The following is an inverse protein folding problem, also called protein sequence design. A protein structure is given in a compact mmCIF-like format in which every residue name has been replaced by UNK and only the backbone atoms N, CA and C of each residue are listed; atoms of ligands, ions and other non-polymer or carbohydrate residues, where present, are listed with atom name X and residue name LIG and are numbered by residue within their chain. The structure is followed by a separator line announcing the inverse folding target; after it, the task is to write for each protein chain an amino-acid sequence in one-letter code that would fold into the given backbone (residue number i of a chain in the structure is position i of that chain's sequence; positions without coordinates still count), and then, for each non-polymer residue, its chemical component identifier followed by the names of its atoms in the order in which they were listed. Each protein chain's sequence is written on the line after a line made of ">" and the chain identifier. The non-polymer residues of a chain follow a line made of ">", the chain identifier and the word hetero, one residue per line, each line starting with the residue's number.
data_IF_088698152084
#
_entry.id   IF_088698152084
#
_cell.length_a   1.000
_cell.length_b   1.000
_cell.length_c   1.000
_cell.angle_alpha   90.00
_cell.angle_beta   90.00
_cell.angle_gamma   90.00
#
_symmetry.space_group_name_H-M   'P 1'
#
loop_
_entity.id
_entity.type
_entity.pdbx_description
1 polymer ?
#
# COMPACT_ATOMS: atom_id res chain seq x y z
N UNK A 1 18.71 -3.54 0.08
CA UNK A 1 17.21 -2.50 -0.83
C UNK A 1 16.83 -3.82 -1.89
N UNK A 2 17.68 -4.67 -2.21
CA UNK A 2 17.07 -5.77 -3.44
C UNK A 2 16.74 -6.63 -2.66
N UNK A 3 16.65 -7.10 -1.50
CA UNK A 3 15.99 -8.21 -0.02
C UNK A 3 14.43 -7.77 0.87
N UNK A 4 14.95 -6.23 0.87
CA UNK A 4 13.34 -5.76 0.85
C UNK A 4 12.35 -5.32 0.06
N UNK A 5 12.85 -5.40 -1.17
CA UNK A 5 12.37 -5.31 -2.39
C UNK A 5 11.82 -6.53 -3.18
N UNK A 6 12.81 -8.03 -2.93
CA UNK A 6 11.94 -9.21 -2.74
C UNK A 6 10.59 -9.59 -1.66
N UNK A 7 11.24 -9.03 -0.38
CA UNK A 7 10.08 -9.46 0.46
C UNK A 7 8.92 -9.05 0.26
N UNK A 8 8.74 -7.70 -0.27
CA UNK A 8 7.80 -6.84 -0.14
C UNK A 8 7.34 -7.34 -1.84
N UNK A 9 7.52 -8.20 -2.70
CA UNK A 9 7.00 -9.08 -4.14
C UNK A 9 6.37 -10.19 -3.48
N UNK A 10 7.36 -10.49 -2.13
CA UNK A 10 6.49 -11.91 -2.27
C UNK A 10 5.30 -11.93 -1.06
N UNK A 11 5.02 -10.74 -0.21
CA UNK A 11 4.34 -10.61 0.09
C UNK A 11 2.85 -10.03 -0.73
N UNK A 12 3.18 -8.81 -1.33
CA UNK A 12 2.67 -8.67 -2.22
C UNK A 12 1.74 -9.45 -3.22
N UNK A 13 2.19 -10.88 -3.60
CA UNK A 13 1.43 -12.08 -3.77
C UNK A 13 -0.07 -12.42 -3.27
N UNK A 14 -0.03 -11.99 -1.72
CA UNK A 14 -1.14 -12.38 -1.16
C UNK A 14 -2.56 -11.43 -1.96
N UNK A 15 -2.27 -10.35 -2.25
CA UNK A 15 -3.28 -9.42 -3.00
C UNK A 15 -3.98 -10.38 -4.56
N UNK A 16 -3.22 -11.36 -4.71
CA UNK A 16 -3.40 -12.31 -6.20
C UNK A 16 -3.87 -13.44 -5.79
N UNK A 17 -3.69 -13.88 -4.48
CA UNK A 17 -4.11 -15.75 -4.01
C UNK A 17 -5.55 -15.41 -4.00
N UNK A 18 -5.67 -16.89 -3.60
CA UNK A 18 -7.20 -17.41 -3.47
C UNK A 18 -7.94 -16.98 -2.31
N UNK A 19 -7.20 -16.72 -1.55
CA UNK A 19 -7.78 -16.12 0.24
C UNK A 19 -8.47 -14.18 -0.60
N UNK A 20 -7.98 -13.43 -1.48
CA UNK A 20 -7.98 -12.57 -1.97
C UNK A 20 -8.80 -12.39 -3.11
N UNK A 21 -9.31 -13.57 -3.57
CA UNK A 21 -10.52 -13.76 -4.60
C UNK A 21 -11.67 -12.82 -4.57
N UNK A 22 -12.36 -12.87 -3.61
CA UNK A 22 -13.50 -12.42 -2.95
C UNK A 22 -13.36 -10.63 -3.18
N UNK A 23 -12.07 -10.01 -2.91
CA UNK A 23 -12.18 -9.01 -3.43
C UNK A 23 -11.65 -8.26 -4.26
N UNK A 24 -11.20 -9.18 -5.28
CA UNK A 24 -11.10 -8.87 -6.61
C UNK A 24 -11.90 -9.73 -7.78
N UNK A 25 -12.82 -10.74 -7.55
CA UNK A 25 -14.02 -10.87 -8.75
C UNK A 25 -15.20 -10.77 -7.98
N UNK A 26 -15.85 -10.09 -9.22
CA UNK A 26 -17.08 -9.32 -9.25
C UNK A 26 -17.91 -10.58 -8.45
N UNK A 27 -17.76 -11.56 -9.11
CA UNK A 27 -18.84 -12.77 -8.95
C UNK A 27 -18.82 -13.19 -7.66
N UNK A 28 -17.61 -13.45 -6.88
CA UNK A 28 -17.33 -13.68 -5.49
C UNK A 28 -17.14 -12.54 -4.25
N UNK A 29 -18.15 -11.64 -4.63
CA UNK A 29 -17.51 -10.43 -4.34
C UNK A 29 -17.63 -10.54 -2.97
N UNK A 30 -17.10 -10.42 -1.79
CA UNK A 30 -17.41 -10.16 -0.77
C UNK A 30 -16.97 -8.94 0.15
N UNK A 31 -17.98 -7.95 0.71
CA UNK A 31 -18.16 -6.83 1.05
C UNK A 31 -16.90 -6.28 2.64
N UNK A 32 -15.88 -7.71 3.09
CA UNK A 32 -15.40 -7.37 4.30
C UNK A 32 -14.31 -7.55 3.26
N UNK A 33 -13.81 -8.54 2.48
CA UNK A 33 -12.25 -8.55 2.06
C UNK A 33 -12.34 -7.52 1.24
N UNK A 34 -13.34 -6.54 0.34
CA UNK A 34 -12.72 -5.21 -0.41
C UNK A 34 -12.53 -4.36 0.88
N UNK A 35 -13.79 -4.09 1.95
CA UNK A 35 -13.01 -3.51 3.20
C UNK A 35 -11.27 -3.64 3.50
N UNK A 36 -11.30 -4.66 3.63
CA UNK A 36 -9.47 -5.16 4.18
C UNK A 36 -8.90 -4.80 2.92
N UNK A 37 -9.18 -5.10 1.74
CA UNK A 37 -8.08 -4.57 0.71
C UNK A 37 -8.15 -2.93 0.31
N UNK A 38 -9.14 -2.11 0.85
CA UNK A 38 -9.16 -0.91 0.67
C UNK A 38 -8.14 -0.21 2.10
N UNK A 39 -8.55 -0.78 2.90
CA UNK A 39 -8.11 -0.31 3.82
C UNK A 39 -6.10 -0.38 4.08
N UNK A 40 -6.42 -1.56 3.61
CA UNK A 40 -4.80 -2.31 2.88
C UNK A 40 -3.62 -0.96 1.65
N UNK A 41 -4.72 -0.90 0.88
CA UNK A 41 -4.31 0.22 -0.20
C UNK A 41 -4.15 1.53 0.46
N UNK A 42 -4.98 2.13 0.94
CA UNK A 42 -4.78 3.09 1.90
C UNK A 42 -3.68 3.55 2.62
N UNK A 43 -3.29 2.08 4.01
CA UNK A 43 -2.30 2.58 4.41
C UNK A 43 -0.63 2.34 3.85
N UNK A 44 -0.89 1.51 1.89
CA UNK A 44 0.11 1.77 1.68
C UNK A 44 0.47 2.77 1.11
N UNK A 45 -0.47 4.09 0.48
CA UNK A 45 -0.80 4.95 -0.02
C UNK A 45 -0.04 6.18 0.76
N UNK A 46 -0.37 5.93 1.97
CA UNK A 46 0.36 6.79 3.40
C UNK A 46 1.99 6.93 3.12
N UNK A 47 2.39 5.08 2.94
CA UNK A 47 3.65 4.92 2.90
C UNK A 47 4.69 5.80 1.83
N UNK A 48 3.95 5.97 0.92
CA UNK A 48 4.84 7.08 -0.14
C UNK A 48 4.71 8.91 0.69
N UNK A 49 3.85 9.29 1.48
CA UNK A 49 4.20 10.24 1.76
C UNK A 49 5.54 10.36 2.34
N UNK A 50 6.25 11.54 2.31
CA UNK A 50 7.33 11.76 2.55
C UNK A 50 7.72 13.10 3.99
N UNK A 51 7.54 12.30 5.44
CA UNK A 51 7.31 13.90 6.20
C UNK A 51 8.48 14.98 6.22
N UNK A 52 9.40 14.80 5.49
CA UNK A 52 10.37 15.76 5.69
C UNK A 52 10.18 17.23 4.93
N UNK A 53 8.89 17.44 4.62
CA UNK A 53 8.50 18.86 4.02
C UNK A 53 7.65 19.97 4.61
N UNK A 54 8.12 20.60 4.22
CA UNK A 54 7.19 21.63 5.26
C UNK A 54 5.43 21.61 5.41
N UNK A 55 5.12 22.18 6.44
CA UNK A 55 3.90 21.85 6.56
C UNK A 55 2.93 22.40 5.04
N UNK A 56 1.86 21.76 5.22
CA UNK A 56 1.48 22.26 3.64
C UNK A 56 2.06 21.78 2.46
N UNK A 57 3.04 20.89 2.62
CA UNK A 57 3.79 20.40 1.11
C UNK A 57 3.89 19.07 1.33
N UNK A 58 3.31 17.82 0.29
CA UNK A 58 3.17 16.45 0.44
C UNK A 58 4.37 16.16 -0.76
N UNK A 59 5.38 15.28 -0.41
CA UNK A 59 6.60 14.80 -1.32
C UNK A 59 5.88 13.48 -1.53
N UNK A 60 5.48 12.81 -2.81
CA UNK A 60 5.77 11.61 -2.82
C UNK A 60 6.85 10.60 -3.56
N UNK A 61 6.74 9.48 -3.35
CA UNK A 61 7.70 8.63 -4.00
C UNK A 61 7.45 8.22 -5.23
N UNK A 62 7.54 8.84 -6.39
CA UNK A 62 6.65 8.24 -7.52
C UNK A 62 7.84 8.37 -8.72
N UNK A 63 8.15 7.11 -9.49
CA UNK A 63 8.69 6.67 -10.92
C UNK A 63 8.52 8.36 -11.97
N UNK A 64 9.81 8.63 -12.31
CA UNK A 64 9.47 9.81 -12.86
C UNK A 64 9.08 9.41 -14.15
N UNK A 65 7.75 9.98 -14.44
CA UNK A 65 6.95 10.46 -16.09
C UNK A 65 6.68 11.81 -15.63
N UNK A 66 7.55 12.43 -16.51
CA UNK A 66 6.66 13.93 -16.18
C UNK A 66 5.03 13.85 -17.48
N UNK A 67 4.24 13.33 -16.30
CA UNK A 67 2.82 13.72 -16.83
C UNK A 67 2.34 14.80 -15.93
N UNK A 68 2.34 16.30 -16.16
CA UNK A 68 1.47 17.54 -15.77
C UNK A 68 0.04 17.36 -15.36
N UNK A 69 0.13 16.89 -14.03
CA UNK A 69 -1.20 16.54 -13.61
C UNK A 69 -1.06 18.10 -13.01
N UNK A 70 -2.33 18.87 -13.54
CA UNK A 70 -3.19 19.64 -13.20
C UNK A 70 -3.44 19.78 -11.44
N UNK A 71 -2.50 20.57 -10.82
CA UNK A 71 -2.56 20.56 -9.24
C UNK A 71 -3.55 21.10 -9.04
N UNK A 72 -4.39 20.61 -7.56
CA UNK A 72 -5.92 21.29 -7.74
C UNK A 72 -5.17 22.39 -6.89
N UNK A 73 -5.68 23.92 -6.89
CA UNK A 73 -5.43 25.22 -6.28
C UNK A 73 -5.54 25.13 -4.85
N UNK A 74 -3.73 24.94 -4.42
CA UNK A 74 -3.60 25.23 -3.10
C UNK A 74 -2.99 24.17 -2.59
N UNK A 75 -2.26 23.26 -3.72
CA UNK A 75 -1.52 21.85 -3.33
C UNK A 75 0.17 22.00 -4.07
N UNK A 76 1.02 22.36 -3.73
CA UNK A 76 2.39 22.30 -4.26
C UNK A 76 3.02 21.29 -4.10
N UNK A 77 2.92 20.55 -5.26
CA UNK A 77 3.64 18.94 -5.72
C UNK A 77 4.99 19.46 -5.57
N UNK A 78 5.99 18.72 -5.06
CA UNK A 78 7.49 18.34 -5.11
C UNK A 78 7.81 17.49 -5.55
N UNK A 79 8.64 17.01 -6.46
CA UNK A 79 9.37 15.87 -6.57
C UNK A 79 10.42 15.61 -5.58
N UNK A 80 10.21 14.41 -5.02
CA UNK A 80 11.06 13.76 -3.70
C UNK A 80 12.56 13.24 -4.95
N UNK A 81 14.12 13.84 -4.42
CA UNK A 81 15.65 13.38 -4.75
C UNK A 81 15.94 12.66 -3.61
N UNK A 82 15.55 11.39 -3.37
CA UNK A 82 15.40 10.77 -2.04
C UNK A 82 16.89 9.72 -1.44
N UNK A 83 17.13 10.01 -0.85
CA UNK A 83 18.58 8.93 -0.17
C UNK A 83 17.90 7.35 -0.11
N UNK A 84 19.08 6.80 -0.01
CA UNK A 84 18.50 5.25 0.12
C UNK A 84 17.83 5.06 1.69
N UNK A 85 17.96 6.07 2.36
CA UNK A 85 17.28 5.84 3.80
C UNK A 85 15.66 6.22 3.56
N UNK A 86 15.39 6.66 3.05
CA UNK A 86 13.90 7.27 2.66
C UNK A 86 13.57 6.00 2.07
N UNK A 87 14.17 5.60 1.14
CA UNK A 87 13.42 4.32 -0.31
C UNK A 87 13.52 3.03 0.91
N UNK A 88 14.71 3.02 1.65
CA UNK A 88 14.32 1.58 2.48
C UNK A 88 13.47 1.98 3.50
N UNK A 89 13.20 3.29 4.31
CA UNK A 89 11.89 3.17 5.35
C UNK A 89 10.72 2.92 4.53
N UNK A 90 10.26 3.29 3.52
CA UNK A 90 9.41 3.44 2.31
C UNK A 90 8.62 1.42 2.43
N UNK A 91 9.97 1.32 2.05
CA UNK A 91 9.94 -0.26 1.19
C UNK A 91 9.94 -1.03 2.83
N UNK A 92 10.10 -0.68 4.11
CA UNK A 92 10.06 -1.56 5.42
C UNK A 92 8.56 -1.08 6.15
N UNK A 93 8.55 -0.08 5.60
CA UNK A 93 6.64 -0.19 6.19
C UNK A 93 5.64 -0.45 4.91
N UNK A 94 5.90 -0.72 3.98
CA UNK A 94 5.29 -1.62 2.83
C UNK A 94 5.00 -2.71 3.31
N UNK A 95 6.20 -3.39 3.38
CA UNK A 95 5.88 -5.27 3.97
C UNK A 95 5.46 -5.13 5.33
N UNK A 96 5.75 -3.67 6.03
CA UNK A 96 5.50 -4.39 7.10
C UNK A 96 3.41 -4.41 7.54
N UNK A 97 2.73 -3.18 6.47
CA UNK A 97 0.93 -3.16 6.20
C UNK A 97 0.85 -4.56 5.62
N UNK A 98 1.77 -4.71 4.48
CA UNK A 98 1.07 -6.43 3.91
C UNK A 98 1.41 -7.47 4.82
N UNK A 99 2.27 -7.07 5.96
CA UNK A 99 2.45 -8.67 6.73
C UNK A 99 0.97 -8.68 7.65
N UNK A 100 1.08 -7.45 8.45
CA UNK A 100 -0.40 -7.22 9.42
C UNK A 100 -1.48 -7.74 8.69
N UNK A 101 -1.81 -6.83 7.34
CA UNK A 101 -2.79 -7.35 6.55
C UNK A 101 -3.02 -8.72 6.23
N UNK A 102 -1.97 -9.64 6.10
CA UNK A 102 -2.04 -10.92 5.58
C UNK A 102 -2.56 -12.00 7.05
N UNK A 103 -1.72 -11.43 7.87
CA UNK A 103 -2.59 -11.78 9.50
C UNK A 103 -3.72 -11.84 9.79
N UNK A 104 -4.32 -10.28 10.14
CA UNK A 104 -6.07 -10.04 9.92
C UNK A 104 -6.56 -11.00 9.19
N UNK A 105 -6.18 -10.83 7.88
CA UNK A 105 -7.14 -11.31 6.82
C UNK A 105 -7.43 -12.70 7.27
N UNK A 106 -5.95 -13.31 7.53
CA UNK A 106 -6.03 -14.85 7.91
C UNK A 106 -7.44 -14.93 8.91
N UNK A 107 -6.86 -14.55 10.22
CA UNK A 107 -7.36 -14.17 11.51
C UNK A 107 -9.27 -14.17 10.94
N UNK A 108 -9.49 -13.26 10.09
CA UNK A 108 -11.19 -12.86 10.47
C UNK A 108 -12.01 -13.86 8.86
N UNK A 109 -11.12 -14.90 8.44
CA UNK A 109 -11.60 -15.45 7.06
C UNK A 109 -11.75 -16.97 7.61
N UNK A 110 -10.43 -17.28 8.82
CA UNK A 110 -10.72 -18.85 9.34
C UNK A 110 -11.46 -18.82 10.66
N UNK A 111 -11.74 -17.89 11.38
CA UNK A 111 -12.85 -17.62 12.39
C UNK A 111 -14.44 -17.34 12.42
N UNK A 112 -14.95 -17.81 10.86
CA UNK A 112 -16.11 -17.79 10.10
C UNK A 112 -16.61 -19.22 11.44
N UNK A 113 -18.14 -18.57 11.74
CA UNK A 113 -18.40 -19.90 12.91
C UNK A 113 -19.28 -20.76 12.13
N UNK A 114 -18.27 -21.98 12.38
CA UNK A 114 -19.11 -23.22 11.89
C UNK A 114 -20.05 -23.41 11.95
N UNK A 115 -21.42 -23.21 11.87
CA UNK A 115 -22.57 -23.71 11.37
C UNK A 115 -22.86 -24.82 12.27
#
# INVERSE_FOLDING_TARGET
>A
MLSSAASLRDHAAFFQSETMRPANDPKERDPSHVRMLNDVLRDLEKSFIIPQTPPGVYSYLTDSTPKSVKSQPGQVRTRYQGDRQTVTTVLTRMVSIIRVAKNRGLYCLTSSPSS
#
